data_IF_585225280533
#
_entry.id   IF_585225280533
#
_cell.length_a   1.000
_cell.length_b   1.000
_cell.length_c   1.000
_cell.angle_alpha   90.00
_cell.angle_beta   90.00
_cell.angle_gamma   90.00
#
_symmetry.space_group_name_H-M   'P 1'
#
loop_
_entity.id
_entity.type
_entity.pdbx_description
1 polymer ?
#
# COMPACT_ATOMS: atom_id res chain seq x y z
N UNK A 1 62.34 -12.93 -31.29
CA UNK A 1 61.36 -13.63 -32.34
C UNK A 1 59.56 -12.80 -31.90
N UNK A 2 59.41 -12.34 -32.87
CA UNK A 2 57.91 -11.59 -32.58
C UNK A 2 56.83 -12.59 -32.54
N UNK A 3 55.68 -12.16 -31.74
CA UNK A 3 54.25 -12.43 -32.14
C UNK A 3 53.34 -11.45 -31.12
N UNK A 4 53.21 -10.71 -32.00
CA UNK A 4 52.13 -9.82 -31.83
C UNK A 4 50.51 -10.03 -31.95
N UNK A 5 49.67 -9.71 -30.79
CA UNK A 5 48.23 -9.24 -31.16
C UNK A 5 47.33 -9.10 -30.10
N UNK A 6 47.29 -7.81 -29.70
CA UNK A 6 46.04 -7.16 -29.10
C UNK A 6 44.60 -8.11 -29.36
N UNK A 7 43.87 -8.60 -28.29
CA UNK A 7 42.06 -8.52 -28.59
C UNK A 7 41.82 -8.06 -27.39
N UNK A 8 41.01 -6.57 -26.64
CA UNK A 8 40.52 -6.25 -25.59
C UNK A 8 38.91 -7.35 -25.69
N UNK A 9 38.66 -7.90 -24.47
CA UNK A 9 37.56 -8.80 -24.35
C UNK A 9 37.33 -8.07 -23.14
N UNK A 10 36.63 -6.91 -23.16
CA UNK A 10 35.94 -6.32 -22.12
C UNK A 10 34.55 -6.62 -22.75
N UNK A 11 33.89 -7.82 -22.24
CA UNK A 11 32.74 -8.44 -22.11
C UNK A 11 31.48 -7.74 -20.95
N UNK A 12 31.28 -6.49 -21.00
CA UNK A 12 30.40 -5.92 -20.32
C UNK A 12 29.04 -6.95 -20.06
N UNK A 13 29.14 -7.65 -19.67
CA UNK A 13 27.67 -8.13 -18.83
C UNK A 13 26.78 -6.98 -18.40
N UNK A 14 26.34 -6.78 -19.59
CA UNK A 14 25.03 -5.77 -19.06
C UNK A 14 24.02 -7.30 -18.27
N UNK A 15 23.66 -7.46 -17.60
CA UNK A 15 22.64 -7.70 -16.98
C UNK A 15 21.42 -6.95 -16.90
N UNK A 16 20.72 -6.95 -18.26
CA UNK A 16 19.58 -6.57 -18.49
C UNK A 16 18.78 -6.41 -16.76
N UNK A 17 18.57 -5.35 -16.58
CA UNK A 17 18.13 -5.02 -15.42
C UNK A 17 16.71 -5.33 -15.84
N UNK A 18 15.96 -6.27 -15.14
CA UNK A 18 14.49 -6.81 -15.12
C UNK A 18 13.29 -5.81 -15.48
N UNK A 19 13.04 -4.91 -16.40
CA UNK A 19 12.15 -3.60 -16.81
C UNK A 19 10.80 -4.37 -16.23
N UNK A 20 10.74 -4.69 -14.62
CA UNK A 20 9.52 -4.40 -13.68
C UNK A 20 8.59 -3.37 -13.36
N UNK A 21 9.50 -1.79 -13.26
CA UNK A 21 9.76 -1.11 -12.56
C UNK A 21 8.73 0.21 -13.33
N UNK A 22 8.89 0.31 -14.70
CA UNK A 22 8.80 1.35 -15.27
C UNK A 22 7.20 1.94 -15.25
N UNK A 23 6.33 0.52 -15.37
CA UNK A 23 4.63 1.13 -15.12
C UNK A 23 4.32 1.42 -14.10
N UNK A 24 5.05 1.27 -13.13
CA UNK A 24 4.29 1.50 -11.93
C UNK A 24 4.85 2.97 -11.65
N UNK A 25 5.97 3.02 -11.47
CA UNK A 25 6.62 4.90 -11.49
C UNK A 25 5.55 5.65 -12.30
N UNK A 26 5.42 5.49 -13.58
CA UNK A 26 4.83 6.41 -14.24
C UNK A 26 3.32 6.74 -13.85
N UNK A 27 2.88 5.55 -13.43
CA UNK A 27 1.52 5.25 -12.77
C UNK A 27 0.58 6.58 -11.73
N UNK A 28 1.84 6.03 -10.39
CA UNK A 28 2.23 6.84 -9.29
C UNK A 28 2.85 8.23 -9.83
N UNK A 29 3.41 8.56 -10.42
CA UNK A 29 3.12 10.21 -10.98
C UNK A 29 2.03 10.92 -11.55
N UNK A 30 1.03 10.02 -12.23
CA UNK A 30 0.43 10.61 -12.89
C UNK A 30 -1.18 10.43 -11.62
N UNK A 31 -0.88 9.85 -10.67
CA UNK A 31 -1.92 10.00 -9.58
C UNK A 31 -1.54 11.18 -8.38
N UNK A 32 0.03 11.60 -8.80
CA UNK A 32 0.22 12.80 -8.13
C UNK A 32 0.10 14.09 -8.45
N UNK A 33 -0.80 14.16 -9.80
CA UNK A 33 -1.30 15.50 -10.47
C UNK A 33 -2.37 15.52 -10.94
N UNK A 34 -3.39 14.93 -10.31
CA UNK A 34 -4.57 14.96 -10.65
C UNK A 34 -5.55 14.32 -9.28
N UNK A 35 -6.68 14.57 -8.89
CA UNK A 35 -7.37 14.41 -7.62
C UNK A 35 -8.44 13.19 -8.13
N UNK A 36 -8.24 12.07 -7.82
CA UNK A 36 -9.26 11.10 -8.44
C UNK A 36 -10.14 10.53 -7.21
N UNK A 37 -11.04 9.96 -7.41
CA UNK A 37 -12.31 9.44 -6.39
C UNK A 37 -11.40 8.51 -5.68
N UNK A 38 -11.50 8.18 -4.37
CA UNK A 38 -11.52 7.44 -3.35
C UNK A 38 -10.78 6.11 -3.38
N UNK A 39 -11.82 5.37 -3.95
CA UNK A 39 -11.96 4.02 -4.57
C UNK A 39 -11.18 3.62 -6.16
N UNK A 40 -10.78 4.78 -6.76
CA UNK A 40 -10.06 4.64 -7.53
C UNK A 40 -8.54 4.90 -6.82
N UNK A 41 -8.41 5.20 -6.61
CA UNK A 41 -6.98 5.80 -5.70
C UNK A 41 -6.38 4.11 -4.97
N UNK A 42 -7.43 4.17 -4.10
CA UNK A 42 -6.80 2.40 -3.20
C UNK A 42 -7.04 1.56 -4.05
N UNK A 43 -7.69 1.37 -5.22
CA UNK A 43 -7.68 0.38 -6.54
C UNK A 43 -6.52 0.54 -7.24
N UNK A 44 -5.94 1.41 -7.38
CA UNK A 44 -4.49 1.79 -8.31
C UNK A 44 -3.85 1.46 -7.34
N UNK A 45 -3.29 1.86 -6.39
CA UNK A 45 -2.02 1.67 -5.26
C UNK A 45 -2.14 -0.18 -5.59
N UNK A 46 -3.62 -0.57 -5.02
CA UNK A 46 -3.31 -2.08 -4.97
C UNK A 46 -3.14 -2.84 -5.91
N UNK A 47 -3.40 -2.27 -7.37
CA UNK A 47 -3.37 -3.08 -8.57
C UNK A 47 -1.31 -3.01 -8.47
N UNK A 48 -0.95 -1.93 -8.52
CA UNK A 48 0.74 -1.45 -8.47
C UNK A 48 1.72 -2.68 -7.83
N UNK A 49 0.99 -2.87 -6.48
CA UNK A 49 1.82 -3.69 -5.42
C UNK A 49 0.67 -5.11 -5.27
N UNK A 50 0.40 -5.52 -6.18
CA UNK A 50 -0.56 -6.84 -6.33
C UNK A 50 0.77 -7.88 -6.86
N UNK A 51 1.74 -7.53 -6.98
CA UNK A 51 3.28 -8.85 -7.27
C UNK A 51 4.25 -8.03 -6.83
N UNK A 52 3.70 -6.97 -6.04
CA UNK A 52 5.37 -6.35 -5.21
C UNK A 52 6.08 -7.51 -4.18
N UNK A 53 7.45 -7.66 -3.93
CA UNK A 53 8.05 -7.82 -2.85
C UNK A 53 8.05 -7.39 -1.75
N UNK A 54 7.23 -5.53 -2.06
CA UNK A 54 7.46 -4.97 -0.75
C UNK A 54 6.42 -5.36 0.51
N UNK A 55 7.21 -5.35 1.81
CA UNK A 55 6.72 -5.98 2.67
C UNK A 55 5.34 -4.97 3.12
N UNK A 56 5.53 -3.82 3.30
CA UNK A 56 4.57 -2.37 3.41
C UNK A 56 5.30 -1.55 2.13
N UNK A 57 3.69 -0.51 2.52
CA UNK A 57 3.46 0.68 1.62
C UNK A 57 3.14 1.62 2.29
N UNK A 58 4.05 2.59 2.66
CA UNK A 58 3.60 3.87 3.25
C UNK A 58 3.42 4.92 1.84
N UNK A 59 1.61 5.42 2.24
CA UNK A 59 0.95 5.76 1.40
C UNK A 59 0.68 6.81 2.42
N UNK A 60 1.40 8.44 1.49
CA UNK A 60 0.76 9.92 1.78
C UNK A 60 -0.10 10.46 0.83
N UNK A 61 -1.07 11.07 1.44
CA UNK A 61 -2.21 11.91 0.66
C UNK A 61 -2.62 12.75 1.02
N UNK A 62 -3.40 13.83 0.24
CA UNK A 62 -4.60 14.69 0.92
C UNK A 62 -5.87 14.12 0.45
N UNK A 63 -6.40 14.41 1.58
CA UNK A 63 -8.10 13.57 1.71
C UNK A 63 -9.04 14.77 1.18
N UNK A 64 -10.14 15.05 -0.14
CA UNK A 64 -10.80 15.97 0.11
C UNK A 64 -12.66 16.00 0.74
N UNK A 65 -12.76 16.03 1.84
CA UNK A 65 -14.05 15.17 2.55
C UNK A 65 -14.96 15.51 1.87
N UNK A 66 -15.21 16.47 1.06
CA UNK A 66 -16.43 17.26 -0.06
C UNK A 66 -16.87 16.62 -1.44
N UNK A 67 -16.21 15.94 -1.79
CA UNK A 67 -16.31 15.32 -3.38
C UNK A 67 -15.75 13.92 -3.59
N UNK A 68 -15.00 13.85 -1.86
CA UNK A 68 -14.29 12.25 -1.00
C UNK A 68 -13.23 11.79 -2.23
N UNK A 69 -12.86 12.72 -2.90
CA UNK A 69 -11.40 12.97 -3.84
C UNK A 69 -10.08 12.47 -2.56
N UNK A 70 -9.33 12.38 -3.29
CA UNK A 70 -7.42 12.50 -2.91
C UNK A 70 -6.78 12.46 -4.26
N UNK A 71 -5.88 13.13 -3.75
CA UNK A 71 -4.26 13.46 -4.04
C UNK A 71 -3.59 12.89 -3.43
N UNK A 72 -2.77 11.79 -4.38
CA UNK A 72 -1.12 11.87 -3.94
C UNK A 72 -0.14 12.26 -3.36
N UNK A 73 0.60 12.06 -2.45
CA UNK A 73 1.82 13.34 -2.15
C UNK A 73 2.87 12.07 -2.14
N UNK A 74 2.64 10.94 -1.00
CA UNK A 74 3.99 10.29 -1.79
C UNK A 74 3.44 8.48 -1.70
N UNK A 75 4.31 8.10 -2.29
CA UNK A 75 4.57 6.57 -2.07
C UNK A 75 5.93 5.84 -1.61
N UNK A 76 5.90 5.11 -0.71
CA UNK A 76 7.57 4.44 -0.11
C UNK A 76 7.19 3.22 0.40
N UNK A 77 7.93 2.38 -0.63
CA UNK A 77 8.38 1.04 0.29
C UNK A 77 9.01 1.24 1.79
N UNK A 78 8.25 0.10 2.44
CA UNK A 78 8.61 0.63 4.37
C UNK A 78 9.28 -0.64 4.86
N UNK A 79 9.81 -0.64 5.86
CA UNK A 79 9.96 -2.11 6.57
C UNK A 79 8.67 -1.82 7.55
N UNK A 80 8.04 -2.95 7.91
CA UNK A 80 7.58 -2.95 9.35
C UNK A 80 7.80 -2.99 10.35
N UNK A 81 7.33 -2.43 11.04
CA UNK A 81 7.90 -2.93 12.84
C UNK A 81 7.65 -4.14 13.28
N UNK A 82 8.43 -4.48 14.09
CA UNK A 82 7.94 -6.09 14.81
C UNK A 82 6.65 -6.23 14.77
N UNK A 83 5.78 -5.23 15.84
CA UNK A 83 4.43 -5.62 16.09
C UNK A 83 3.99 -5.55 14.78
N UNK A 84 3.45 -4.95 13.71
CA UNK A 84 3.21 -5.13 12.23
C UNK A 84 3.36 -6.66 11.96
N UNK A 85 4.94 -6.82 12.27
CA UNK A 85 5.31 -7.68 11.07
C UNK A 85 4.75 -9.44 11.93
N UNK A 86 4.56 -9.60 13.03
CA UNK A 86 4.04 -10.32 13.91
C UNK A 86 2.51 -10.60 13.78
N UNK A 87 1.55 -9.36 14.13
CA UNK A 87 0.47 -9.43 12.95
C UNK A 87 -0.24 -10.01 11.94
N UNK A 88 1.07 -9.98 10.60
CA UNK A 88 0.77 -10.02 9.31
C UNK A 88 1.27 -11.35 9.58
N UNK A 89 2.15 -11.95 10.33
CA UNK A 89 2.20 -13.46 10.47
C UNK A 89 0.84 -14.14 11.00
N UNK A 90 0.91 -13.73 12.29
CA UNK A 90 -0.61 -14.00 12.23
C UNK A 90 -1.74 -14.05 11.90
N UNK A 91 -2.41 -12.75 10.59
CA UNK A 91 -3.53 -12.84 10.13
C UNK A 91 -3.03 -14.14 8.67
N UNK A 92 -1.48 -14.69 8.35
CA UNK A 92 -1.03 -15.15 7.35
C UNK A 92 -1.64 -16.44 7.78
N UNK A 93 -0.81 -16.94 9.16
CA UNK A 93 -1.38 -18.10 9.60
C UNK A 93 -3.16 -18.37 9.49
N UNK A 94 -3.81 -17.52 9.99
CA UNK A 94 -5.49 -17.55 10.04
C UNK A 94 -5.79 -17.87 8.98
N UNK A 95 -5.38 -17.36 7.91
CA UNK A 95 -5.39 -17.44 6.83
C UNK A 95 -5.09 -18.35 5.74
N UNK A 96 -4.13 -19.33 6.16
CA UNK A 96 -3.93 -20.55 5.74
C UNK A 96 -5.11 -21.57 6.57
N UNK A 97 -5.23 -21.12 7.68
CA UNK A 97 -6.26 -22.39 8.14
C UNK A 97 -7.86 -22.06 7.63
N UNK A 98 -8.23 -20.87 7.12
CA UNK A 98 -9.68 -20.75 6.33
C UNK A 98 -9.50 -20.71 5.04
N UNK A 99 -8.06 -20.92 4.34
CA UNK A 99 -8.07 -21.50 2.69
C UNK A 99 -8.08 -22.78 2.44
N UNK A 100 -8.83 -23.97 3.79
CA UNK A 100 -9.35 -24.87 3.58
C UNK A 100 -10.48 -24.69 3.39
N UNK A 101 -11.12 -23.74 3.29
CA UNK A 101 -12.88 -23.48 3.36
C UNK A 101 -12.59 -21.98 2.69
N UNK A 102 -12.84 -22.39 1.30
CA UNK A 102 -12.99 -21.68 -0.10
C UNK A 102 -13.17 -19.94 0.22
N UNK A 103 -12.05 -19.33 0.81
CA UNK A 103 -12.59 -17.76 1.80
C UNK A 103 -11.87 -16.94 -0.10
N UNK A 104 -12.89 -16.41 -1.08
CA UNK A 104 -12.14 -15.44 -2.32
C UNK A 104 -11.94 -14.41 -1.52
N UNK A 105 -10.65 -14.23 -1.26
CA UNK A 105 -9.82 -12.77 -1.31
C UNK A 105 -10.29 -11.54 -1.20
N UNK A 106 -10.79 -11.18 0.04
CA UNK A 106 -11.29 -10.00 0.59
C UNK A 106 -10.23 -8.81 1.07
N UNK A 107 -10.43 -8.05 0.62
CA UNK A 107 -9.65 -7.12 1.07
C UNK A 107 -10.02 -6.65 2.91
N UNK A 108 -9.12 -5.79 3.45
CA UNK A 108 -9.00 -5.55 5.13
C UNK A 108 -8.89 -4.48 5.32
N UNK A 109 -9.49 -3.44 6.01
CA UNK A 109 -9.08 -1.90 6.62
C UNK A 109 -8.53 -2.11 7.94
N UNK A 110 -7.93 -1.54 8.34
CA UNK A 110 -7.87 -1.45 9.73
C UNK A 110 -7.62 -0.15 10.50
N UNK A 111 -8.57 0.23 11.04
CA UNK A 111 -9.01 2.02 11.20
C UNK A 111 -8.43 1.52 13.19
N UNK A 112 -7.30 2.58 13.28
CA UNK A 112 -6.99 2.52 14.92
C UNK A 112 -7.86 3.93 15.02
N UNK A 113 -7.85 5.24 14.24
CA UNK A 113 -8.53 6.21 14.28
C UNK A 113 -9.89 6.68 14.95
N UNK A 114 -10.87 5.55 15.02
CA UNK A 114 -12.39 5.87 15.64
C UNK A 114 -12.78 4.28 15.53
N UNK A 115 -14.13 4.47 15.60
CA UNK A 115 -15.44 3.21 16.81
C UNK A 115 -15.57 4.44 18.07
N UNK A 116 -17.04 3.95 17.87
CA UNK A 116 -18.01 4.85 18.97
C UNK A 116 -17.55 5.52 20.41
N UNK A 117 -16.47 4.33 20.14
CA UNK A 117 -16.06 4.63 21.75
C UNK A 117 -14.62 4.77 21.88
N UNK A 118 -13.71 5.21 21.17
CA UNK A 118 -12.22 5.66 20.58
C UNK A 118 -11.65 4.01 20.79
N UNK A 119 -12.40 2.75 20.48
CA UNK A 119 -11.82 1.36 20.08
C UNK A 119 -11.41 1.25 18.37
N UNK A 120 -10.32 1.01 17.75
CA UNK A 120 -10.18 0.80 16.93
C UNK A 120 -11.02 -0.36 16.08
N UNK A 121 -11.78 -0.50 14.63
CA UNK A 121 -11.94 -1.55 14.17
C UNK A 121 -10.55 -2.08 12.67
N UNK A 122 -11.27 -3.39 12.75
CA UNK A 122 -10.79 -4.00 11.56
C UNK A 122 -12.30 -4.70 10.52
N UNK A 123 -12.20 -4.61 9.46
CA UNK A 123 -13.44 -4.69 8.57
C UNK A 123 -13.09 -5.41 7.15
N UNK A 124 -13.59 -6.52 6.98
CA UNK A 124 -13.78 -6.91 5.79
C UNK A 124 -14.55 -6.13 4.38
N UNK A 125 -13.86 -6.07 3.63
CA UNK A 125 -14.44 -5.74 2.09
C UNK A 125 -14.20 -6.75 0.98
N UNK A 126 -15.38 -6.57 0.31
CA UNK A 126 -15.28 -8.05 -0.45
C UNK A 126 -14.77 -7.15 -2.65
N UNK A 127 -14.41 -6.01 -2.47
CA UNK A 127 -13.83 -5.59 -3.95
C UNK A 127 -13.18 -4.33 -2.72
N UNK A 128 -11.90 -3.71 -3.74
CA UNK A 128 -11.31 -3.09 -3.85
C UNK A 128 -11.58 -1.18 -3.77
N UNK A 129 -13.32 -0.99 -4.47
CA UNK A 129 -14.19 -0.10 -4.50
C UNK A 129 -15.23 -0.11 -3.56
N UNK A 130 -15.50 -1.66 -2.53
CA UNK A 130 -16.11 -1.33 -1.35
C UNK A 130 -15.49 -0.80 -0.64
N UNK A 131 -13.95 -0.95 -0.11
CA UNK A 131 -13.40 -0.65 0.96
C UNK A 131 -13.07 0.92 0.89
N UNK A 132 -13.20 1.49 -0.31
CA UNK A 132 -13.71 3.10 -0.37
C UNK A 132 -14.40 3.87 0.92
N UNK A 133 -15.66 2.94 0.77
CA UNK A 133 -16.92 3.50 1.73
C UNK A 133 -15.88 3.17 3.58
N UNK A 134 -15.24 2.02 4.04
CA UNK A 134 -14.66 1.82 5.26
C UNK A 134 -13.83 2.73 5.38
N UNK A 135 -13.02 3.05 3.86
CA UNK A 135 -11.71 3.83 4.56
C UNK A 135 -12.08 5.63 4.33
N UNK A 136 -13.39 5.78 3.60
CA UNK A 136 -14.25 7.33 4.14
C UNK A 136 -14.37 7.13 5.65
N UNK A 137 -14.92 6.48 5.79
CA UNK A 137 -15.80 6.32 7.04
C UNK A 137 -14.63 6.57 8.95
N UNK A 138 -13.21 5.80 7.97
CA UNK A 138 -12.00 5.64 8.73
C UNK A 138 -11.13 7.33 8.91
N UNK A 139 -11.46 7.93 8.02
CA UNK A 139 -10.76 9.16 7.67
C UNK A 139 -11.95 10.24 8.32
N UNK A 140 -12.91 10.20 7.51
CA UNK A 140 -13.85 11.20 8.27
C UNK A 140 -14.56 11.59 9.31
N UNK A 141 -15.34 10.30 9.49
CA UNK A 141 -16.19 10.42 10.48
C UNK A 141 -15.56 9.74 11.59
N UNK A 142 -14.62 9.02 11.98
CA UNK A 142 -13.85 8.39 12.75
C UNK A 142 -12.61 9.43 12.75
N UNK A 143 -11.96 9.72 12.33
CA UNK A 143 -10.45 10.71 11.76
C UNK A 143 -11.19 11.79 11.75
N UNK A 144 -12.24 12.58 11.93
CA UNK A 144 -12.72 14.03 12.03
C UNK A 144 -12.16 14.97 11.02
N UNK A 145 -11.85 14.34 9.53
CA UNK A 145 -11.37 14.94 8.72
C UNK A 145 -12.40 16.24 8.11
N UNK A 146 -12.23 17.45 8.56
CA UNK A 146 -13.83 18.40 8.22
C UNK A 146 -13.47 19.14 7.03
N UNK A 147 -12.44 19.33 6.44
CA UNK A 147 -12.46 19.75 4.96
C UNK A 147 -11.00 18.95 3.59
N UNK A 148 -10.53 19.51 3.77
CA UNK A 148 -9.11 18.92 2.94
C UNK A 148 -8.21 18.43 4.15
N UNK A 149 -7.90 17.32 4.54
CA UNK A 149 -6.45 16.64 5.10
C UNK A 149 -5.47 15.76 4.67
N UNK A 150 -4.29 15.87 5.32
CA UNK A 150 -3.57 15.10 5.52
C UNK A 150 -3.60 13.99 6.08
N UNK A 151 -3.39 12.80 5.08
CA UNK A 151 -3.54 11.56 5.56
C UNK A 151 -2.08 10.67 5.38
N UNK A 152 -1.94 9.30 6.22
CA UNK A 152 -1.08 8.13 5.64
C UNK A 152 -1.90 7.42 5.81
N UNK A 153 -1.77 6.24 5.19
CA UNK A 153 -1.63 4.91 5.43
C UNK A 153 -0.62 3.77 5.06
N UNK A 154 -0.30 2.48 6.08
CA UNK A 154 0.36 1.84 5.46
C UNK A 154 -0.67 0.23 4.76
N UNK A 155 -0.11 0.22 3.38
CA UNK A 155 -1.03 -1.42 2.57
C UNK A 155 0.20 -1.86 3.10
N UNK A 156 -0.25 -2.99 3.06
CA UNK A 156 0.33 -4.46 3.54
C UNK A 156 0.02 -5.55 2.19
N UNK A 157 0.45 -6.23 1.14
CA UNK A 157 0.48 -6.28 0.10
C UNK A 157 0.10 -7.83 0.16
N UNK A 158 1.17 -8.47 1.36
CA UNK A 158 0.72 -10.00 1.42
C UNK A 158 -0.80 -10.35 1.61
N UNK A 159 -0.68 -9.26 3.11
CA UNK A 159 -2.33 -9.63 3.92
C UNK A 159 -3.69 -8.63 2.86
N UNK A 160 -3.37 -8.09 2.12
CA UNK A 160 -4.41 -6.76 1.32
C UNK A 160 -4.91 -6.30 1.94
N UNK A 161 -4.02 -5.68 2.96
CA UNK A 161 -4.73 -4.87 4.23
C UNK A 161 -4.48 -3.26 4.27
N UNK A 162 -5.31 -2.60 4.54
CA UNK A 162 -4.71 -0.91 4.61
C UNK A 162 -4.87 -0.75 6.46
N UNK A 163 -3.94 -0.01 6.80
CA UNK A 163 -3.57 0.21 8.36
C UNK A 163 -3.92 1.85 7.93
N UNK A 164 -4.67 2.39 9.29
CA UNK A 164 -4.84 3.51 9.43
C UNK A 164 -4.45 4.14 11.04
N UNK A 165 -3.76 4.57 11.32
CA UNK A 165 -2.82 5.16 12.60
C UNK A 165 -2.59 6.94 12.60
N UNK A 166 -3.07 7.33 14.00
CA UNK A 166 -2.49 8.27 14.21
C UNK A 166 -1.02 8.98 14.34
N UNK A 167 -0.26 7.47 14.23
CA UNK A 167 1.07 7.28 14.98
C UNK A 167 1.79 6.47 13.51
N UNK A 168 2.03 6.72 12.69
CA UNK A 168 3.14 5.37 11.50
C UNK A 168 3.99 5.25 11.94
N UNK A 169 4.43 5.37 13.18
CA UNK A 169 5.90 4.75 13.55
C UNK A 169 5.57 3.69 14.34
N UNK A 170 4.05 3.31 14.51
CA UNK A 170 3.64 2.18 15.17
C UNK A 170 3.77 0.50 14.12
N UNK A 171 3.59 1.37 12.62
CA UNK A 171 3.57 0.20 12.00
C UNK A 171 4.63 0.32 11.18
N UNK A 172 5.95 0.99 10.77
CA UNK A 172 7.01 1.18 9.82
C UNK A 172 8.01 1.52 10.83
N UNK A 173 9.04 1.11 10.06
CA UNK A 173 10.60 2.11 11.02
C UNK A 173 11.17 3.18 9.59
N UNK A 174 11.60 3.61 10.38
CA UNK A 174 11.91 5.27 10.13
C UNK A 174 13.28 5.38 9.77
#
# INVERSE_FOLDING_TARGET
>A
MKLIFKKFFALSLLMGFVACSNQNEEYLEDLKKEEVALDVFFDKITNSYNKSDAEAVLISYEFNSKNKNVRLLSVEEAEPTWGLSFEVAERLNARKVMRTLEDKSDYEVSCDKGGKDGKGWTKKCSSKMSCGGLVYDCIHEDGGCATVCQANAVYVPEIRTFFFTDNINDLIEK
#
